data_IF_035698438862
#
_entry.id   IF_035698438862
#
_cell.length_a   1.000
_cell.length_b   1.000
_cell.length_c   1.000
_cell.angle_alpha   90.00
_cell.angle_beta   90.00
_cell.angle_gamma   90.00
#
_symmetry.space_group_name_H-M   'P 1'
#
loop_
_entity.id
_entity.type
_entity.pdbx_description
1 polymer ?
#
# COMPACT_ATOMS: atom_id res chain seq x y z
N UNK A 1 -1.98 14.80 -24.07
CA UNK A 1 -1.40 14.29 -23.04
C UNK A 1 -2.26 13.98 -22.14
N UNK A 2 -1.57 13.20 -21.20
CA UNK A 2 -2.27 12.54 -20.39
C UNK A 2 -1.64 13.00 -19.18
N UNK A 3 -2.63 13.03 -18.17
CA UNK A 3 -2.37 13.77 -17.10
C UNK A 3 -2.72 12.91 -16.10
N UNK A 4 -1.76 13.37 -14.58
CA UNK A 4 -2.64 12.50 -13.39
C UNK A 4 -2.74 13.40 -12.43
N UNK A 5 -3.93 13.38 -11.60
CA UNK A 5 -5.33 13.36 -10.40
C UNK A 5 -4.88 12.45 -8.78
N UNK A 6 -4.12 12.84 -8.37
CA UNK A 6 -3.48 11.95 -7.55
C UNK A 6 -3.85 12.35 -5.66
N UNK A 7 -4.19 13.66 -5.47
CA UNK A 7 -3.88 14.27 -3.87
C UNK A 7 -5.44 14.48 -4.16
N UNK A 8 -6.78 13.82 -3.96
CA UNK A 8 -7.89 13.48 -3.94
C UNK A 8 -8.31 13.08 -2.87
N UNK A 9 -9.62 13.54 -2.01
CA UNK A 9 -9.58 14.18 -0.78
C UNK A 9 -10.21 11.61 -0.44
N UNK A 10 -10.91 11.25 -1.21
CA UNK A 10 -10.93 9.90 -1.86
C UNK A 10 -9.74 8.68 -1.82
N UNK A 11 -8.60 9.50 -1.82
CA UNK A 11 -7.29 8.75 -2.19
C UNK A 11 -7.27 8.21 -3.17
N UNK A 12 -8.14 8.62 -4.51
CA UNK A 12 -8.15 7.40 -5.43
C UNK A 12 -7.03 8.34 -6.45
N UNK A 13 -7.11 7.84 -7.50
CA UNK A 13 -6.17 8.33 -8.15
C UNK A 13 -6.99 8.04 -10.02
N UNK A 14 -7.04 9.52 -10.59
CA UNK A 14 -7.41 8.95 -11.53
C UNK A 14 -6.58 9.74 -12.70
N UNK A 15 -6.55 9.36 -13.92
CA UNK A 15 -6.11 9.69 -15.25
C UNK A 15 -6.81 10.70 -16.10
N UNK A 16 -6.48 11.83 -16.67
CA UNK A 16 -6.87 12.70 -17.77
C UNK A 16 -6.45 12.79 -18.64
N UNK A 17 -7.30 12.10 -19.92
CA UNK A 17 -6.93 12.77 -21.20
C UNK A 17 -7.01 13.78 -21.78
N UNK A 18 -6.08 14.96 -22.40
CA UNK A 18 -6.17 15.68 -23.37
C UNK A 18 -6.37 15.56 -24.87
N UNK A 19 -7.09 14.78 -25.38
CA UNK A 19 -7.61 14.60 -26.31
C UNK A 19 -8.46 14.74 -26.73
N UNK A 20 -9.35 15.54 -27.35
CA UNK A 20 -10.70 16.08 -28.17
C UNK A 20 -11.18 14.97 -28.72
N UNK A 21 -11.68 14.07 -28.58
CA UNK A 21 -12.16 13.08 -29.10
C UNK A 21 -13.38 11.94 -28.96
N UNK A 22 -14.10 11.77 -29.53
CA UNK A 22 -15.60 10.88 -28.82
C UNK A 22 -14.77 10.05 -28.33
N UNK A 23 -14.22 8.88 -29.71
CA UNK A 23 -13.87 7.68 -29.24
C UNK A 23 -13.03 7.54 -28.80
N UNK A 24 -12.64 8.00 -27.34
CA UNK A 24 -11.38 7.96 -26.14
C UNK A 24 -11.07 6.26 -26.20
N UNK A 25 -10.21 5.62 -26.53
CA UNK A 25 -9.91 4.46 -25.56
C UNK A 25 -8.21 4.23 -24.68
N UNK A 26 -8.55 3.49 -24.04
CA UNK A 26 -7.11 3.77 -23.16
C UNK A 26 -6.60 2.20 -23.35
N UNK A 27 -5.05 2.31 -23.14
CA UNK A 27 -4.28 1.41 -23.31
C UNK A 27 -3.23 1.27 -21.66
N UNK A 28 -3.41 0.58 -21.08
CA UNK A 28 -2.66 -0.05 -20.35
C UNK A 28 -1.35 -1.28 -20.33
N UNK A 29 -0.26 -1.31 -20.82
CA UNK A 29 0.85 -1.71 -20.81
C UNK A 29 0.85 -2.55 -22.48
N UNK A 30 0.66 -1.87 -22.99
CA UNK A 30 0.39 -2.39 -24.44
C UNK A 30 -1.23 -2.66 -24.71
N UNK A 31 -2.31 -3.19 -23.80
CA UNK A 31 -3.27 -3.53 -23.63
C UNK A 31 -5.03 -2.60 -23.47
N UNK A 32 -5.68 -2.73 -24.61
CA UNK A 32 -6.90 -1.64 -24.11
C UNK A 32 -7.58 -2.39 -22.97
N UNK A 33 -7.72 -0.79 -22.01
CA UNK A 33 -8.64 -1.56 -20.91
C UNK A 33 -10.19 -1.01 -20.85
N UNK A 34 -10.73 -1.63 -20.36
CA UNK A 34 -12.92 -1.38 -20.48
C UNK A 34 -12.92 0.23 -19.63
N UNK A 35 -13.44 1.03 -20.41
CA UNK A 35 -14.08 2.35 -19.97
C UNK A 35 -15.36 2.28 -18.73
N UNK A 36 -14.70 2.11 -17.80
CA UNK A 36 -16.06 1.67 -17.00
C UNK A 36 -17.21 2.89 -16.76
N UNK A 37 -16.52 4.18 -17.52
CA UNK A 37 -17.85 5.53 -17.02
C UNK A 37 -18.37 6.57 -17.99
N UNK A 38 -19.27 6.80 -18.07
CA UNK A 38 -19.94 7.50 -18.85
C UNK A 38 -18.86 8.70 -19.61
N UNK A 39 -17.55 9.51 -18.36
CA UNK A 39 -16.75 10.07 -18.90
C UNK A 39 -15.74 9.65 -19.84
N UNK A 40 -15.10 9.11 -21.37
CA UNK A 40 -14.36 8.40 -21.85
C UNK A 40 -12.88 9.52 -21.70
N UNK A 41 -12.67 10.47 -21.36
CA UNK A 41 -11.72 11.24 -21.03
C UNK A 41 -10.94 11.08 -19.62
N UNK A 42 -11.41 10.17 -18.71
CA UNK A 42 -10.87 10.16 -17.40
C UNK A 42 -11.02 8.84 -17.22
N UNK A 43 -9.64 8.09 -16.46
CA UNK A 43 -9.50 6.74 -15.83
C UNK A 43 -9.27 6.69 -14.93
N UNK A 44 -10.07 5.91 -14.08
CA UNK A 44 -9.82 5.71 -12.64
C UNK A 44 -9.22 4.44 -11.93
N UNK A 45 -8.05 4.79 -12.00
CA UNK A 45 -6.65 3.51 -11.09
C UNK A 45 -7.25 2.84 -9.77
N UNK A 46 -8.13 3.74 -9.44
CA UNK A 46 -8.68 3.03 -7.72
C UNK A 46 -7.70 3.76 -6.67
N UNK A 47 -7.78 3.37 -5.37
CA UNK A 47 -7.04 4.14 -4.37
C UNK A 47 -5.62 4.17 -4.61
N UNK A 48 -5.02 4.79 -4.56
CA UNK A 48 -3.40 5.07 -4.57
C UNK A 48 -3.25 4.12 -3.32
N UNK A 49 -3.25 3.77 -2.64
CA UNK A 49 -3.11 2.99 -1.38
C UNK A 49 -2.34 1.23 -1.95
N UNK A 50 -3.37 1.14 -3.19
CA UNK A 50 -2.75 -0.40 -4.07
C UNK A 50 -1.87 0.02 -5.00
N UNK A 51 -1.23 1.20 -4.93
CA UNK A 51 0.19 0.98 -6.02
C UNK A 51 0.09 0.69 -6.97
N UNK A 52 -1.22 1.67 -7.63
CA UNK A 52 -1.00 1.91 -9.13
C UNK A 52 -0.13 2.26 -9.97
N UNK A 53 0.19 0.82 -10.69
CA UNK A 53 1.78 1.04 -11.03
C UNK A 53 1.24 0.29 -13.32
N UNK A 54 1.99 1.28 -13.72
CA UNK A 54 1.61 0.65 -15.27
C UNK A 54 2.36 2.12 -16.22
N UNK A 55 2.12 1.32 -17.56
CA UNK A 55 2.46 2.54 -18.83
C UNK A 55 1.37 2.62 -19.50
N UNK A 56 0.28 4.23 -19.40
CA UNK A 56 -0.78 4.54 -19.42
C UNK A 56 -0.71 4.89 -21.07
N UNK A 57 -1.67 5.28 -21.65
CA UNK A 57 -1.86 5.95 -22.99
C UNK A 57 -3.51 6.03 -23.26
N UNK A 58 -3.83 6.80 -23.94
CA UNK A 58 -5.44 7.01 -24.45
C UNK A 58 -4.86 7.24 -25.97
N UNK A 59 -6.06 6.79 -27.06
CA UNK A 59 -6.06 6.61 -28.16
C UNK A 59 -7.62 7.27 -28.66
N UNK A 60 -7.20 8.15 -29.41
CA UNK A 60 -8.28 9.17 -30.41
C UNK A 60 -8.06 8.19 -31.65
N UNK A 61 -9.33 8.58 -32.51
CA UNK A 61 -9.58 8.10 -33.81
C UNK A 61 -8.88 8.80 -35.19
N UNK A 62 -7.95 9.32 -34.60
CA UNK A 62 -6.68 9.76 -35.52
C UNK A 62 -5.20 10.35 -35.02
N UNK A 63 -4.92 10.61 -33.44
CA UNK A 63 -3.67 10.74 -33.00
C UNK A 63 -3.84 9.64 -31.20
N UNK A 64 -2.89 9.61 -30.76
CA UNK A 64 -2.49 8.90 -29.51
C UNK A 64 -1.64 9.93 -29.13
N UNK A 65 -1.70 9.67 -27.79
CA UNK A 65 -0.82 10.42 -26.34
C UNK A 65 0.26 10.06 -26.43
N UNK A 66 0.99 10.40 -25.90
CA UNK A 66 2.20 10.09 -25.45
C UNK A 66 2.30 9.13 -23.92
N UNK A 67 3.14 7.81 -24.34
CA UNK A 67 3.05 6.78 -23.06
C UNK A 67 3.44 7.92 -21.53
N UNK A 68 2.37 7.71 -20.68
CA UNK A 68 2.87 8.16 -18.91
C UNK A 68 3.10 6.84 -18.45
N UNK A 69 4.36 6.87 -17.58
CA UNK A 69 4.59 6.15 -16.69
C UNK A 69 4.25 6.58 -15.35
N UNK A 70 2.89 5.60 -15.00
CA UNK A 70 2.53 5.84 -13.67
C UNK A 70 3.71 4.89 -12.64
N UNK A 71 3.60 5.35 -11.35
CA UNK A 71 4.48 4.30 -10.28
C UNK A 71 4.11 5.22 -8.57
N UNK A 72 2.90 4.71 -8.50
CA UNK A 72 2.55 4.64 -7.27
C UNK A 72 3.21 3.83 -5.88
N UNK A 73 3.73 4.32 -5.14
CA UNK A 73 4.95 3.57 -3.76
C UNK A 73 3.65 4.09 -2.54
N UNK A 74 2.08 3.75 -1.97
CA UNK A 74 2.11 4.18 -1.27
C UNK A 74 2.04 3.51 0.45
N UNK A 75 2.65 3.89 1.34
CA UNK A 75 3.00 2.96 2.25
C UNK A 75 1.99 2.59 3.60
N UNK A 76 0.56 1.61 3.20
CA UNK A 76 -0.25 1.55 3.87
C UNK A 76 0.35 0.78 5.19
N UNK A 77 1.27 -0.28 5.34
CA UNK A 77 1.45 -0.78 6.10
C UNK A 77 2.84 -0.43 6.70
N UNK A 78 3.94 0.59 6.69
CA UNK A 78 5.18 0.93 6.96
C UNK A 78 4.87 1.12 8.49
N UNK A 79 5.77 0.48 9.17
CA UNK A 79 5.71 0.88 10.34
C UNK A 79 7.20 1.62 10.55
N UNK A 80 7.15 3.32 10.72
CA UNK A 80 8.09 3.66 10.99
C UNK A 80 8.87 3.34 12.17
N UNK A 81 10.21 2.59 11.72
CA UNK A 81 11.36 1.77 12.64
C UNK A 81 11.82 3.06 13.71
N UNK A 82 11.09 4.02 14.48
CA UNK A 82 12.27 4.91 15.39
C UNK A 82 12.92 3.99 16.43
N UNK A 83 14.00 4.63 17.18
CA UNK A 83 14.81 4.27 17.86
C UNK A 83 13.86 4.05 19.12
N UNK A 84 12.72 4.58 19.51
CA UNK A 84 12.11 4.63 20.51
C UNK A 84 11.17 3.18 20.21
N UNK A 85 10.40 2.94 19.16
CA UNK A 85 9.42 1.88 18.93
C UNK A 85 10.69 0.70 19.14
N UNK A 86 11.88 0.67 18.25
CA UNK A 86 12.79 -0.56 18.67
C UNK A 86 12.81 -0.73 20.41
N UNK A 87 13.58 0.12 20.64
CA UNK A 87 13.94 0.09 22.25
C UNK A 87 12.68 -0.19 23.03
N UNK A 88 11.46 0.32 22.79
CA UNK A 88 10.12 -0.29 23.33
C UNK A 88 10.09 -1.99 23.03
N UNK A 89 9.96 -2.18 21.98
CA UNK A 89 9.81 -4.59 21.95
C UNK A 89 11.15 -4.67 22.53
N UNK A 90 12.50 -4.40 22.71
CA UNK A 90 13.45 -5.02 23.82
C UNK A 90 13.32 -4.58 24.87
N UNK A 91 12.69 -3.66 25.44
CA UNK A 91 12.36 -3.58 26.81
C UNK A 91 11.28 -4.36 27.15
N UNK A 92 10.27 -4.54 26.31
CA UNK A 92 8.96 -5.48 26.65
C UNK A 92 9.83 -7.22 26.75
N UNK A 93 10.36 -7.48 25.64
CA UNK A 93 10.91 -8.42 25.94
C UNK A 93 11.78 -8.99 26.95
N UNK A 94 12.43 -8.19 27.59
CA UNK A 94 13.37 -8.43 28.47
C UNK A 94 12.47 -8.54 29.66
N UNK A 95 11.33 -7.94 29.85
CA UNK A 95 10.58 -7.47 31.16
C UNK A 95 9.65 -9.31 30.75
N UNK A 96 9.59 -8.75 29.97
CA UNK A 96 8.69 -10.79 29.62
C UNK A 96 9.31 -11.95 30.24
N UNK A 97 10.36 -12.01 29.49
CA UNK A 97 11.46 -12.87 29.81
C UNK A 97 11.37 -13.27 31.31
N UNK A 98 11.96 -12.03 32.09
CA UNK A 98 11.95 -12.16 33.46
C UNK A 98 11.01 -12.51 34.31
N UNK A 99 9.78 -12.16 34.07
CA UNK A 99 8.61 -12.64 34.70
C UNK A 99 8.69 -14.07 34.29
N UNK A 100 8.58 -14.72 33.41
CA UNK A 100 8.35 -15.91 33.06
C UNK A 100 9.48 -16.66 34.00
N UNK A 101 10.62 -16.14 33.77
CA UNK A 101 11.90 -16.74 34.54
C UNK A 101 11.53 -16.99 36.24
N UNK A 102 11.25 -16.02 36.63
CA UNK A 102 10.93 -15.60 37.89
C UNK A 102 10.11 -16.92 38.49
N UNK A 103 8.64 -16.86 37.59
CA UNK A 103 7.96 -17.83 37.77
C UNK A 103 8.34 -19.19 38.06
N UNK A 104 8.71 -19.57 36.86
CA UNK A 104 9.10 -20.73 36.39
C UNK A 104 10.26 -21.21 38.06
N UNK A 105 10.83 -20.12 38.46
CA UNK A 105 12.02 -20.44 39.75
C UNK A 105 11.08 -20.25 40.86
N UNK A 106 10.06 -20.26 40.70
CA UNK A 106 9.13 -20.30 42.37
C UNK A 106 8.39 -21.51 41.92
N UNK A 107 8.20 -22.13 40.98
CA UNK A 107 7.51 -23.17 40.82
C UNK A 107 8.15 -24.36 41.07
N UNK A 108 9.52 -24.52 40.45
CA UNK A 108 10.67 -25.41 40.93
C UNK A 108 10.37 -25.33 42.54
N UNK A 109 10.97 -24.41 42.50
CA UNK A 109 11.51 -24.34 43.96
C UNK A 109 10.59 -24.12 45.44
N UNK A 110 9.08 -24.52 44.71
CA UNK A 110 8.11 -25.18 45.50
C UNK A 110 8.12 -26.40 45.79
N UNK A 111 8.63 -27.04 44.39
CA UNK A 111 8.60 -28.76 44.36
C UNK A 111 9.30 -29.36 45.02
N UNK A 112 10.94 -28.65 45.64
CA UNK A 112 11.80 -29.18 46.27
C UNK A 112 11.94 -28.75 47.76
N UNK A 113 10.71 -28.24 48.11
CA UNK A 113 10.26 -28.72 49.84
C UNK A 113 9.35 -29.43 50.14
N UNK A 114 8.14 -30.09 49.01
CA UNK A 114 6.95 -31.23 49.62
C UNK A 114 7.71 -32.72 48.99
N UNK A 115 8.95 -32.43 48.97
CA UNK A 115 9.71 -34.18 48.93
C UNK A 115 10.49 -35.14 50.11
N UNK A 116 10.31 -33.99 50.88
CA UNK A 116 10.97 -34.66 52.37
C UNK A 116 10.10 -34.94 53.31
N UNK A 117 8.77 -35.04 53.02
CA UNK A 117 8.11 -36.39 53.99
C UNK A 117 7.47 -37.33 53.45
#
# INVERSE_FOLDING_TARGET
VVRVDGNREDGSVVLTCDLKDENLKWFKDGQEINLHKKNKNMQNLGSSIKDPQGIYWCQGSKNHSRPLQVYFRMCHKCIELDAATVSGFVFAEIISIFLLAVGVYFIAGQDGVRQSR
#
